data_IF_966800603269
#
_entry.id   IF_966800603269
#
_cell.length_a   1.000
_cell.length_b   1.000
_cell.length_c   1.000
_cell.angle_alpha   90.00
_cell.angle_beta   90.00
_cell.angle_gamma   90.00
#
_symmetry.space_group_name_H-M   'P 1'
#
loop_
_entity.id
_entity.type
_entity.pdbx_description
1 polymer ?
#
# COMPACT_ATOMS: atom_id res chain seq x y z
N UNK A 1 10.42 -5.44 -3.48
CA UNK A 1 9.65 -5.37 -2.01
C UNK A 1 9.15 -6.44 -1.58
N UNK A 2 8.57 -7.27 -2.43
CA UNK A 2 7.99 -8.28 -1.92
C UNK A 2 8.67 -9.62 -1.11
N UNK A 3 9.47 -9.76 -2.19
CA UNK A 3 10.69 -10.76 -2.16
C UNK A 3 11.41 -10.88 -0.91
N UNK A 4 11.93 -9.17 -0.49
CA UNK A 4 12.56 -8.95 0.83
C UNK A 4 11.51 -9.10 1.72
N UNK A 5 10.59 -8.45 1.70
CA UNK A 5 8.87 -9.03 3.06
C UNK A 5 9.16 -10.91 3.80
N UNK A 6 9.12 -11.49 1.73
CA UNK A 6 8.85 -12.81 2.03
C UNK A 6 10.01 -13.22 2.70
N UNK A 7 11.16 -13.08 2.52
CA UNK A 7 12.95 -13.58 3.20
C UNK A 7 12.85 -13.58 4.85
N UNK A 8 12.33 -12.22 5.01
CA UNK A 8 12.61 -11.45 6.62
C UNK A 8 11.34 -12.53 7.54
N UNK A 9 10.18 -12.18 6.86
CA UNK A 9 9.15 -13.40 7.29
C UNK A 9 9.68 -15.26 7.87
N UNK A 10 10.77 -15.13 6.60
CA UNK A 10 11.16 -16.46 7.01
C UNK A 10 12.38 -16.59 7.97
N UNK A 11 13.00 -15.47 8.14
CA UNK A 11 13.95 -15.23 9.45
C UNK A 11 13.31 -15.13 10.23
N UNK A 12 13.35 -16.05 11.31
CA UNK A 12 12.60 -16.23 12.53
C UNK A 12 13.67 -15.55 13.46
N UNK A 13 14.67 -15.26 13.73
CA UNK A 13 15.24 -14.48 14.47
C UNK A 13 14.98 -13.14 14.49
N UNK A 14 15.30 -12.66 12.77
CA UNK A 14 14.95 -11.20 12.97
C UNK A 14 13.56 -10.68 12.64
N UNK A 15 12.68 -11.36 12.27
CA UNK A 15 11.15 -10.89 12.04
C UNK A 15 10.95 -10.64 12.98
N UNK A 16 10.70 -10.44 13.97
CA UNK A 16 10.28 -9.36 15.52
C UNK A 16 10.64 -8.79 15.43
N UNK A 17 11.88 -8.05 15.36
CA UNK A 17 12.59 -6.74 15.73
C UNK A 17 12.02 -5.96 13.76
N UNK A 18 12.13 -6.85 12.73
CA UNK A 18 11.79 -5.84 11.54
C UNK A 18 10.31 -5.90 11.45
N UNK A 19 9.64 -6.99 11.92
CA UNK A 19 8.01 -6.49 11.96
C UNK A 19 7.79 -5.09 13.04
N UNK A 20 8.12 -5.33 14.49
CA UNK A 20 8.16 -4.49 15.31
C UNK A 20 8.59 -3.23 14.52
N UNK A 21 9.78 -2.78 13.92
CA UNK A 21 9.74 -1.52 13.10
C UNK A 21 9.05 -0.55 12.08
N UNK A 22 7.95 -1.51 11.96
CA UNK A 22 6.58 -0.88 11.05
C UNK A 22 5.45 -1.20 11.83
N UNK A 23 5.24 0.43 11.78
CA UNK A 23 4.23 0.75 13.16
C UNK A 23 2.53 0.56 12.75
N UNK A 24 1.80 0.28 13.34
CA UNK A 24 0.46 0.11 12.83
C UNK A 24 -0.16 1.58 12.35
N UNK A 25 -1.04 1.57 11.24
CA UNK A 25 -1.46 2.96 11.37
C UNK A 25 -1.93 4.06 12.29
N UNK A 26 -3.04 2.89 13.03
CA UNK A 26 -3.01 3.78 14.63
C UNK A 26 -1.97 4.50 15.20
N UNK A 27 -0.86 3.77 15.22
CA UNK A 27 0.04 5.00 16.33
C UNK A 27 1.24 5.33 15.10
N UNK A 28 0.81 6.14 13.50
CA UNK A 28 1.20 6.50 12.94
C UNK A 28 1.30 8.36 13.74
N UNK A 29 2.72 8.81 13.51
CA UNK A 29 2.60 10.06 13.80
C UNK A 29 1.55 11.15 12.69
N UNK A 30 1.83 10.50 11.67
CA UNK A 30 0.74 11.07 10.43
C UNK A 30 -0.93 10.94 10.29
N UNK A 31 -1.70 11.76 10.45
CA UNK A 31 -3.00 11.71 11.06
C UNK A 31 -3.42 11.36 9.49
N UNK A 32 -2.98 11.40 8.44
CA UNK A 32 -3.83 10.43 7.34
C UNK A 32 -4.07 8.95 6.96
N UNK A 33 -2.52 8.09 7.50
CA UNK A 33 -2.41 7.09 8.01
C UNK A 33 -3.27 6.49 9.37
N UNK A 34 -3.85 7.42 9.88
CA UNK A 34 -4.82 6.91 11.17
C UNK A 34 -6.01 6.63 11.06
N UNK A 35 -6.33 7.90 9.64
CA UNK A 35 -7.89 7.06 9.15
C UNK A 35 -8.09 5.46 8.74
N UNK A 36 -9.64 5.26 8.75
CA UNK A 36 -9.80 4.14 8.22
C UNK A 36 -10.83 3.20 9.16
N UNK A 37 -10.78 1.78 8.40
CA UNK A 37 -11.42 0.71 9.41
C UNK A 37 -10.52 0.01 10.54
N UNK A 38 -11.13 -0.62 11.89
CA UNK A 38 -10.17 -1.30 12.43
C UNK A 38 -9.57 -1.91 11.41
N UNK A 39 -9.44 -2.77 10.88
CA UNK A 39 -9.03 -3.73 10.32
C UNK A 39 -7.48 -3.00 9.44
N UNK A 40 -8.01 -2.19 8.58
CA UNK A 40 -6.65 -0.67 8.49
C UNK A 40 -5.45 -0.80 9.30
N UNK A 41 -6.16 -0.13 10.67
CA UNK A 41 -5.40 0.83 12.15
C UNK A 41 -4.80 0.17 12.05
N UNK A 42 -5.46 -1.52 12.68
CA UNK A 42 -4.64 -2.25 13.53
C UNK A 42 -3.78 -3.21 13.34
N UNK A 43 -4.45 -4.13 11.69
CA UNK A 43 -4.01 -5.36 11.34
C UNK A 43 -3.04 -5.02 10.48
N UNK A 44 -2.70 -4.08 10.25
CA UNK A 44 -1.80 -3.78 9.01
C UNK A 44 -0.11 -2.70 9.88
N UNK A 45 0.44 -3.03 9.06
CA UNK A 45 2.16 -2.72 9.67
C UNK A 45 3.04 -2.67 8.52
N UNK A 46 3.22 -1.02 8.37
CA UNK A 46 3.11 -0.14 7.15
C UNK A 46 4.40 0.39 7.14
N UNK A 47 5.02 0.56 6.09
CA UNK A 47 6.25 1.98 5.93
C UNK A 47 5.98 2.26 4.61
N UNK A 48 6.16 3.97 4.81
CA UNK A 48 5.69 4.73 3.50
C UNK A 48 7.22 5.02 2.97
N UNK A 49 7.02 5.05 1.93
CA UNK A 49 8.05 6.30 1.01
C UNK A 49 7.58 7.48 -0.55
N UNK A 50 8.09 8.57 -0.18
CA UNK A 50 7.82 9.47 -1.09
C UNK A 50 8.55 10.30 -1.48
N UNK A 51 8.54 10.69 -2.85
CA UNK A 51 9.63 11.47 -3.78
C UNK A 51 8.72 12.36 -4.41
N UNK A 52 8.95 13.65 -4.97
CA UNK A 52 8.66 14.57 -5.30
C UNK A 52 9.32 14.95 -6.80
N UNK A 53 10.34 14.54 -7.42
CA UNK A 53 10.98 14.99 -8.08
C UNK A 53 11.97 13.58 -8.83
N UNK A 54 11.58 13.82 -10.43
CA UNK A 54 11.40 14.70 -11.47
C UNK A 54 9.85 14.59 -11.39
N UNK A 55 9.50 13.25 -10.97
CA UNK A 55 8.23 12.97 -11.15
C UNK A 55 7.74 12.50 -9.25
N UNK A 56 6.20 12.97 -8.70
CA UNK A 56 6.32 12.19 -7.77
C UNK A 56 5.85 10.62 -7.44
N UNK A 57 6.61 9.74 -6.32
CA UNK A 57 5.85 8.68 -6.10
C UNK A 57 5.80 8.66 -4.20
N UNK A 58 4.73 7.22 -4.30
CA UNK A 58 4.57 7.58 -3.23
C UNK A 58 4.45 5.54 -3.41
N UNK A 59 5.43 5.31 -2.41
CA UNK A 59 5.60 3.75 -2.06
C UNK A 59 4.81 3.77 -0.70
N UNK A 60 4.02 2.32 -1.16
CA UNK A 60 3.27 1.73 0.64
C UNK A 60 3.84 0.41 0.29
N UNK A 61 4.30 -0.14 1.52
CA UNK A 61 5.00 -1.74 1.74
C UNK A 61 4.67 -2.29 3.21
N UNK A 62 4.26 -3.12 3.37
CA UNK A 62 4.57 -4.03 4.92
C UNK A 62 3.53 -5.74 4.68
N UNK A 63 3.21 -5.51 5.93
CA UNK A 63 2.41 -6.97 6.49
C UNK A 63 0.79 -6.34 7.06
N UNK A 64 -0.13 -7.49 6.63
CA UNK A 64 -1.56 -6.91 7.29
C UNK A 64 -1.17 -8.68 8.27
N UNK A 65 -2.27 -8.60 9.13
CA UNK A 65 -2.87 -10.04 9.74
C UNK A 65 -3.40 -10.66 9.05
N UNK A 66 -3.84 -11.89 8.77
CA UNK A 66 -4.61 -12.50 8.36
C UNK A 66 -5.50 -13.23 9.94
N UNK A 67 -6.73 -13.52 9.65
CA UNK A 67 -7.45 -14.75 10.96
C UNK A 67 -5.88 -15.89 10.71
N UNK A 68 -6.24 -16.43 12.37
CA UNK A 68 -5.32 -17.70 12.41
C UNK A 68 -3.96 -17.34 12.56
N UNK A 69 -3.60 -16.16 12.97
CA UNK A 69 -2.25 -16.05 13.07
C UNK A 69 -1.88 -15.52 11.82
N UNK A 70 -1.88 -15.52 10.46
CA UNK A 70 -0.89 -15.91 9.64
C UNK A 70 -0.76 -14.25 8.62
N UNK A 71 0.85 -14.03 8.31
CA UNK A 71 0.92 -13.14 7.51
C UNK A 71 0.48 -13.24 6.08
N UNK A 72 0.46 -11.78 5.41
CA UNK A 72 0.11 -11.39 4.03
C UNK A 72 1.33 -10.22 3.86
N UNK A 73 1.78 -10.02 2.98
CA UNK A 73 2.88 -9.05 2.95
C UNK A 73 2.03 -8.37 1.45
N UNK A 74 2.31 -7.28 1.62
CA UNK A 74 1.87 -6.56 -0.11
C UNK A 74 2.92 -5.06 -0.30
N UNK A 75 2.67 -4.72 -1.51
CA UNK A 75 3.97 -3.61 -1.92
C UNK A 75 3.01 -3.29 -3.08
N UNK A 76 2.42 -1.80 -3.00
CA UNK A 76 2.22 -0.63 -4.37
C UNK A 76 3.34 0.19 -4.04
N UNK A 77 3.73 0.63 -5.16
CA UNK A 77 4.39 2.02 -5.54
C UNK A 77 3.23 2.83 -6.77
N UNK A 78 3.26 3.49 -6.32
CA UNK A 78 2.52 4.84 -7.58
C UNK A 78 3.81 5.76 -7.96
N UNK A 79 3.76 5.49 -9.31
CA UNK A 79 4.69 7.11 -9.90
C UNK A 79 3.60 7.46 -10.37
N UNK A 80 4.05 9.13 -11.02
CA UNK A 80 3.75 10.18 -11.53
C UNK A 80 4.06 9.79 -12.88
N UNK A 81 3.27 10.60 -13.89
CA UNK A 81 3.82 10.59 -15.45
C UNK A 81 4.32 12.29 -15.61
N UNK A 82 4.59 11.67 -17.14
CA UNK A 82 4.46 12.75 -18.05
C UNK A 82 3.04 14.31 -17.54
N UNK A 83 2.40 13.32 -17.55
CA UNK A 83 0.99 14.04 -17.80
C UNK A 83 0.09 14.59 -16.43
N UNK A 84 0.67 13.12 -15.18
CA UNK A 84 0.38 13.65 -14.20
C UNK A 84 1.53 13.60 -13.63
N UNK A 85 2.54 14.74 -12.96
CA UNK A 85 3.36 14.68 -12.58
C UNK A 85 3.82 14.58 -11.14
N UNK A 86 2.23 15.38 -10.39
CA UNK A 86 2.36 15.25 -8.72
C UNK A 86 1.34 14.16 -8.42
N UNK A 87 1.89 13.39 -7.07
CA UNK A 87 0.80 12.44 -6.30
C UNK A 87 0.27 13.49 -5.68
N UNK A 88 -1.35 13.51 -5.34
CA UNK A 88 -1.60 13.71 -4.15
C UNK A 88 -2.12 12.72 -3.22
N UNK A 89 -1.00 12.68 -1.92
CA UNK A 89 -0.77 12.01 -1.38
C UNK A 89 -2.07 11.41 -0.29
N UNK A 90 -2.56 12.40 0.24
CA UNK A 90 -4.31 12.17 0.74
C UNK A 90 -4.72 11.50 0.32
N UNK A 91 -5.45 12.08 -1.25
CA UNK A 91 -6.51 11.12 -2.16
C UNK A 91 -6.15 9.81 -1.83
N UNK A 92 -4.78 9.67 -2.39
CA UNK A 92 -4.18 8.65 -2.95
C UNK A 92 -4.13 7.49 -1.81
N UNK A 93 -3.79 8.08 -0.30
CA UNK A 93 -3.84 6.98 0.45
C UNK A 93 -5.19 6.75 0.77
N UNK A 94 -5.90 7.34 0.52
CA UNK A 94 -7.33 6.99 0.89
C UNK A 94 -7.69 6.31 -0.28
N UNK A 95 -7.36 6.25 -1.13
CA UNK A 95 -8.00 4.92 -2.22
C UNK A 95 -7.00 3.90 -2.00
N UNK A 96 -6.00 3.56 -1.87
CA UNK A 96 -4.79 2.66 -1.33
C UNK A 96 -5.66 1.95 -0.26
N UNK A 97 -5.75 3.10 0.49
CA UNK A 97 -5.88 2.11 2.11
C UNK A 97 -7.99 0.92 1.88
N UNK A 98 -8.18 1.67 0.82
CA UNK A 98 -9.91 1.39 0.88
C UNK A 98 -9.65 0.14 -0.29
N UNK A 99 -8.86 -0.49 -1.12
CA UNK A 99 -8.24 -1.58 -1.56
C UNK A 99 -7.19 -2.25 -0.81
N UNK A 100 -6.92 -1.79 0.14
CA UNK A 100 -5.85 -3.04 1.11
C UNK A 100 -7.24 -3.08 2.23
N UNK A 101 -8.06 -2.80 2.73
CA UNK A 101 -9.59 -2.74 3.48
C UNK A 101 -10.06 -4.37 3.11
N UNK A 102 -10.66 -4.10 1.12
CA UNK A 102 -11.23 -4.84 0.79
C UNK A 102 -10.41 -6.11 0.47
N UNK A 103 -9.08 -5.87 0.30
CA UNK A 103 -9.09 -7.43 0.01
C UNK A 103 -8.48 -8.28 1.29
N UNK A 104 -8.29 -7.76 2.76
CA UNK A 104 -7.85 -7.93 3.61
C UNK A 104 -9.00 -8.49 4.04
N UNK A 105 -10.26 -8.03 3.14
CA UNK A 105 -11.47 -9.19 3.91
C UNK A 105 -11.80 -9.76 3.84
N UNK A 106 -11.27 -9.77 2.61
CA UNK A 106 -11.90 -10.86 1.24
C UNK A 106 -11.82 -12.64 1.67
N UNK A 107 -12.95 -13.31 1.61
CA UNK A 107 -12.25 -14.83 1.89
C UNK A 107 -11.41 -15.47 0.64
N UNK A 108 -9.92 -16.03 1.29
CA UNK A 108 -8.84 -16.47 0.78
C UNK A 108 -8.56 -16.10 0.04
N UNK A 109 -8.39 -14.38 0.46
CA UNK A 109 -7.13 -13.84 0.08
C UNK A 109 -5.83 -14.51 -0.45
N UNK A 110 -5.77 -15.02 -1.91
CA UNK A 110 -4.41 -15.45 -2.60
C UNK A 110 -3.94 -14.37 -3.24
N UNK A 111 -3.02 -14.36 -3.46
CA UNK A 111 -2.09 -13.15 -4.10
C UNK A 111 -2.53 -12.90 -5.00
N UNK A 112 -3.08 -11.56 -5.90
CA UNK A 112 -2.79 -11.18 -7.01
C UNK A 112 -1.61 -10.92 -7.41
N UNK A 113 -2.05 -12.28 -8.79
CA UNK A 113 -0.66 -12.01 -10.09
C UNK A 113 -0.49 -10.53 -9.64
N UNK A 114 0.90 -9.97 -9.90
CA UNK A 114 1.37 -8.49 -9.72
C UNK A 114 0.70 -7.79 -11.02
N UNK A 115 -0.25 -7.03 -10.77
CA UNK A 115 -1.28 -6.41 -11.77
C UNK A 115 -0.90 -5.35 -11.68
N UNK A 116 -0.09 -5.21 -13.13
CA UNK A 116 0.67 -3.83 -13.55
C UNK A 116 -0.21 -3.22 -13.79
N UNK A 117 -1.85 -2.74 -13.30
CA UNK A 117 -2.64 -1.93 -13.98
C UNK A 117 -1.94 -0.70 -14.71
N UNK A 118 -1.98 -0.78 -15.88
CA UNK A 118 -2.15 0.79 -16.83
C UNK A 118 -3.49 1.29 -16.61
N UNK A 119 -3.88 1.82 -15.70
CA UNK A 119 -5.03 2.42 -15.77
C UNK A 119 -4.80 3.65 -16.94
N UNK A 120 -5.34 3.70 -18.14
CA UNK A 120 -4.84 4.94 -19.20
C UNK A 120 -6.48 4.84 -18.86
N UNK A 121 -6.43 6.21 -18.40
CA UNK A 121 -7.90 7.24 -17.84
C UNK A 121 -8.36 7.24 -20.02
N UNK A 122 -9.57 7.21 -19.83
CA UNK A 122 -10.15 7.22 -21.06
C UNK A 122 -10.20 8.83 -22.10
N UNK A 123 -9.30 9.19 -22.77
CA UNK A 123 -9.41 10.37 -23.54
C UNK A 123 -10.47 10.65 -23.57
N UNK A 124 -11.02 11.96 -22.86
CA UNK A 124 -12.47 12.12 -23.77
C UNK A 124 -11.86 13.39 -24.73
N UNK A 125 -12.12 12.41 -25.95
CA UNK A 125 -12.24 12.81 -27.48
C UNK A 125 -12.73 14.51 -27.41
N UNK A 126 -12.20 15.75 -27.82
CA UNK A 126 -12.63 16.63 -28.33
C UNK A 126 -14.13 16.92 -29.07
N UNK A 127 -14.60 17.01 -28.81
CA UNK A 127 -15.74 17.43 -30.08
C UNK A 127 -16.29 18.75 -30.36
N UNK A 128 -16.21 19.14 -31.99
CA UNK A 128 -15.94 20.88 -32.16
C UNK A 128 -16.75 21.43 -32.58
N UNK A 129 -16.13 22.60 -32.34
CA UNK A 129 -16.66 24.18 -32.70
C UNK A 129 -17.70 24.61 -31.85
#
# INVERSE_FOLDING_TARGET
>A
FIALLRAMYRDSMDFPAFWGALPPPAESPFAFLRRGRKIWREHFFVKTGTLNAPFGVLGLAGYFRLPGGRFGAFAILVNGSPRHPNIAIGPMMRTLRHVLEAWASAPGARQPAAAQSRAILPHRKDAPK
#
